data_IF_465828759639
#
_entry.id   IF_465828759639
#
_cell.length_a   1.000
_cell.length_b   1.000
_cell.length_c   1.000
_cell.angle_alpha   90.00
_cell.angle_beta   90.00
_cell.angle_gamma   90.00
#
_symmetry.space_group_name_H-M   'P 1'
#
loop_
_entity.id
_entity.type
_entity.pdbx_description
1 polymer ?
#
# COMPACT_ATOMS: atom_id res chain seq x y z
N UNK A 1 -40.11 -6.99 50.55
CA UNK A 1 -40.09 -7.43 48.57
C UNK A 1 -39.59 -6.45 48.91
N UNK A 2 -38.79 -6.75 47.15
CA UNK A 2 -38.42 -5.95 46.31
C UNK A 2 -38.22 -4.96 46.05
N UNK A 3 -37.00 -4.04 45.22
CA UNK A 3 -36.76 -4.09 43.99
C UNK A 3 -34.98 -4.17 43.87
N UNK A 4 -34.71 -4.61 43.35
CA UNK A 4 -33.38 -5.08 42.49
C UNK A 4 -33.50 -3.56 41.10
N UNK A 5 -32.71 -2.64 40.88
CA UNK A 5 -32.01 -2.20 39.33
C UNK A 5 -31.65 -0.77 40.19
N UNK A 6 -30.84 0.25 39.42
CA UNK A 6 -29.45 -0.07 38.48
C UNK A 6 -28.02 0.29 38.62
N UNK A 7 -27.91 -0.86 38.11
CA UNK A 7 -26.20 -0.60 37.79
C UNK A 7 -26.51 0.34 36.32
N UNK A 8 -25.06 0.62 36.02
CA UNK A 8 -24.88 1.47 34.64
C UNK A 8 -24.98 2.95 34.58
N UNK A 9 -24.28 4.31 35.07
CA UNK A 9 -24.01 4.95 34.98
C UNK A 9 -22.41 4.68 34.44
N UNK A 10 -21.74 4.08 33.82
CA UNK A 10 -20.25 4.05 32.87
C UNK A 10 -21.00 3.95 31.38
N UNK A 11 -21.54 5.49 31.36
CA UNK A 11 -21.02 5.47 29.72
C UNK A 11 -20.04 5.68 29.01
N UNK A 12 -20.08 4.53 28.21
CA UNK A 12 -18.92 4.35 27.28
C UNK A 12 -19.28 4.80 26.29
N UNK A 13 -18.38 6.65 26.25
CA UNK A 13 -18.21 7.20 25.21
C UNK A 13 -17.22 6.78 25.10
N UNK A 14 -16.92 5.21 24.47
CA UNK A 14 -15.50 5.14 23.32
C UNK A 14 -16.46 4.63 22.16
N UNK A 15 -17.05 6.05 21.69
CA UNK A 15 -17.24 5.56 19.96
C UNK A 15 -15.89 7.02 19.13
N UNK A 16 -14.69 7.21 20.40
CA UNK A 16 -13.70 7.55 18.81
C UNK A 16 -12.92 5.93 18.37
N UNK A 17 -13.09 6.65 16.97
CA UNK A 17 -12.39 5.07 16.31
C UNK A 17 -10.95 5.55 17.25
N UNK A 18 -10.49 4.39 18.04
CA UNK A 18 -9.24 4.36 18.50
C UNK A 18 -8.27 3.32 17.33
N UNK A 19 -8.34 4.79 16.65
CA UNK A 19 -7.04 4.03 15.32
C UNK A 19 -5.85 3.67 15.98
N UNK A 20 -5.70 3.74 17.38
CA UNK A 20 -4.51 3.42 18.26
C UNK A 20 -4.30 1.81 17.81
N UNK A 21 -5.61 1.04 18.14
CA UNK A 21 -5.60 -0.59 18.07
C UNK A 21 -5.48 -1.59 16.61
N UNK A 22 -6.01 -0.67 16.22
CA UNK A 22 -6.54 -1.36 14.34
C UNK A 22 -4.58 -0.85 13.48
N UNK A 23 -4.36 0.25 13.91
CA UNK A 23 -2.48 0.16 13.50
C UNK A 23 -1.49 -0.14 14.20
N UNK A 24 -2.00 -0.91 15.71
CA UNK A 24 -0.86 -1.58 16.11
C UNK A 24 -1.09 -3.50 15.18
N UNK A 25 -2.09 -3.74 15.12
CA UNK A 25 -3.03 -4.60 14.56
C UNK A 25 -1.69 -5.15 12.91
N UNK A 26 -1.76 -3.70 12.43
CA UNK A 26 -0.71 -3.35 11.12
C UNK A 26 0.63 -4.24 10.89
N UNK A 27 1.09 -4.02 12.56
CA UNK A 27 2.34 -4.17 12.88
C UNK A 27 3.12 -3.16 12.51
N UNK A 28 3.03 -1.95 12.41
CA UNK A 28 3.31 -0.61 12.04
C UNK A 28 5.01 -0.73 13.05
N UNK A 29 4.77 -0.86 14.50
CA UNK A 29 5.90 -0.83 15.31
C UNK A 29 6.64 -2.04 15.38
N UNK A 30 6.42 -3.25 14.19
CA UNK A 30 7.37 -4.10 14.22
C UNK A 30 8.47 -3.79 13.49
N UNK A 31 10.17 -4.09 14.34
CA UNK A 31 10.86 -3.58 13.35
C UNK A 31 11.28 -4.41 12.43
N UNK A 32 10.90 -6.07 12.99
CA UNK A 32 11.18 -7.02 11.94
C UNK A 32 10.25 -7.48 10.69
N UNK A 33 11.13 -6.93 9.33
CA UNK A 33 10.43 -7.25 8.52
C UNK A 33 10.16 -9.33 7.91
N UNK A 34 8.99 -8.98 7.99
CA UNK A 34 8.61 -10.57 8.06
C UNK A 34 9.11 -11.10 6.12
N UNK A 35 9.82 -11.93 5.71
CA UNK A 35 9.77 -12.21 4.58
C UNK A 35 9.29 -13.55 4.24
N UNK A 36 8.85 -13.68 3.11
CA UNK A 36 7.91 -14.90 2.59
C UNK A 36 8.81 -15.28 1.45
N UNK A 37 9.08 -16.96 1.53
CA UNK A 37 10.22 -17.39 0.48
C UNK A 37 9.27 -18.28 -0.13
N UNK A 38 9.21 -18.13 -1.50
CA UNK A 38 8.54 -19.37 -2.18
C UNK A 38 9.54 -19.87 -3.55
N UNK A 39 9.28 -21.11 -3.65
CA UNK A 39 10.18 -22.20 -4.60
C UNK A 39 9.35 -22.53 -5.75
N UNK A 40 9.99 -22.75 -6.82
CA UNK A 40 9.42 -23.97 -7.98
C UNK A 40 10.51 -24.31 -8.56
N UNK A 41 11.10 -25.28 -8.31
CA UNK A 41 12.41 -25.93 -8.71
C UNK A 41 13.02 -25.21 -8.30
N UNK A 42 14.07 -24.67 -9.25
CA UNK A 42 15.50 -24.08 -8.72
C UNK A 42 15.06 -22.54 -8.88
N UNK A 43 13.90 -22.22 -9.25
CA UNK A 43 13.71 -20.81 -9.18
C UNK A 43 12.81 -19.87 -8.10
N UNK A 44 13.50 -18.81 -7.11
CA UNK A 44 13.56 -18.66 -5.84
C UNK A 44 13.02 -17.15 -5.54
N UNK A 45 11.72 -16.92 -5.39
CA UNK A 45 11.31 -15.89 -4.76
C UNK A 45 11.49 -15.53 -3.65
N UNK A 46 11.62 -14.13 -2.86
CA UNK A 46 11.64 -13.59 -1.75
C UNK A 46 10.88 -12.17 -2.00
N UNK A 47 9.94 -12.19 -1.02
CA UNK A 47 8.84 -11.59 -1.33
C UNK A 47 8.99 -10.80 0.28
N UNK A 48 9.06 -9.45 -0.12
CA UNK A 48 9.20 -8.89 1.14
C UNK A 48 8.21 -7.60 1.04
N UNK A 49 7.07 -8.14 2.44
CA UNK A 49 6.01 -6.84 2.43
C UNK A 49 6.14 -5.73 2.80
N UNK A 50 5.72 -4.44 1.95
CA UNK A 50 6.31 -3.06 2.79
C UNK A 50 5.06 -2.60 3.34
N UNK A 51 5.29 -1.93 4.19
CA UNK A 51 3.91 -0.87 4.21
C UNK A 51 4.58 0.44 3.78
N UNK A 52 3.41 1.10 3.93
CA UNK A 52 3.84 2.82 3.92
C UNK A 52 4.35 3.81 5.35
N UNK A 53 4.20 3.26 6.32
CA UNK A 53 4.62 3.69 7.78
C UNK A 53 5.25 2.27 8.18
N UNK A 54 6.13 2.54 9.31
CA UNK A 54 6.65 1.42 9.95
C UNK A 54 7.92 2.45 10.73
N UNK A 55 8.72 1.57 11.45
CA UNK A 55 9.80 2.22 12.20
C UNK A 55 11.03 2.47 11.33
N UNK A 56 11.73 3.48 11.74
CA UNK A 56 13.37 3.31 10.95
C UNK A 56 13.79 2.22 10.91
N UNK A 57 14.00 2.05 11.78
CA UNK A 57 14.62 0.22 12.01
C UNK A 57 14.42 -0.72 11.10
N UNK A 58 13.19 -0.62 11.10
CA UNK A 58 12.12 -1.47 9.83
C UNK A 58 12.89 -1.29 8.47
N UNK A 59 12.98 -0.05 8.20
CA UNK A 59 13.06 -0.03 6.68
C UNK A 59 14.80 -0.03 6.88
N UNK A 60 15.52 0.08 7.53
CA UNK A 60 17.05 0.15 7.59
C UNK A 60 17.41 -1.43 7.29
N UNK A 61 16.57 -2.67 8.18
CA UNK A 61 16.63 -3.96 7.90
C UNK A 61 16.15 -4.36 6.55
N UNK A 62 15.25 -3.84 5.79
CA UNK A 62 14.96 -3.83 4.26
C UNK A 62 16.62 -3.43 3.65
N UNK A 63 16.73 -2.58 3.77
CA UNK A 63 17.97 -2.17 2.64
C UNK A 63 19.16 -2.73 2.98
N UNK A 64 19.51 -3.42 4.16
CA UNK A 64 20.32 -4.11 4.42
C UNK A 64 20.00 -5.67 3.73
N UNK A 65 18.89 -6.08 3.98
CA UNK A 65 18.56 -7.05 3.66
C UNK A 65 18.40 -6.70 1.45
N UNK A 66 18.19 -6.08 0.93
CA UNK A 66 18.16 -5.75 -0.37
C UNK A 66 19.27 -5.98 -0.81
N UNK A 67 20.56 -5.39 -0.49
CA UNK A 67 21.70 -4.83 -0.77
C UNK A 67 22.52 -6.64 -0.48
N UNK A 68 22.30 -7.23 0.29
CA UNK A 68 22.62 -8.85 0.51
C UNK A 68 22.22 -9.36 -0.73
N UNK A 69 20.74 -9.47 -0.44
CA UNK A 69 20.29 -10.60 -1.50
C UNK A 69 20.47 -10.19 -3.28
N UNK A 70 20.69 -8.94 -3.67
CA UNK A 70 21.38 -8.72 -5.09
C UNK A 70 22.47 -8.90 -5.37
N UNK A 71 23.44 -8.98 -3.69
CA UNK A 71 24.56 -9.26 -4.29
C UNK A 71 24.96 -11.10 -4.73
N UNK A 72 24.00 -11.97 -4.04
CA UNK A 72 24.17 -12.75 -3.98
C UNK A 72 23.05 -13.33 -5.49
N UNK A 73 22.82 -12.37 -6.38
CA UNK A 73 22.10 -12.51 -7.66
C UNK A 73 20.43 -12.66 -8.11
N UNK A 74 19.80 -11.58 -6.87
CA UNK A 74 18.76 -11.44 -6.98
C UNK A 74 18.22 -10.13 -7.73
N UNK A 75 17.20 -10.07 -8.54
CA UNK A 75 16.84 -9.08 -9.05
C UNK A 75 15.41 -8.47 -8.58
N UNK A 76 15.68 -7.17 -8.54
CA UNK A 76 14.39 -6.87 -7.65
C UNK A 76 13.22 -6.25 -8.59
N UNK A 77 12.00 -6.72 -7.78
CA UNK A 77 10.42 -6.46 -8.57
C UNK A 77 10.28 -5.81 -7.73
N UNK A 78 9.91 -4.29 -7.87
CA UNK A 78 9.05 -3.14 -7.21
C UNK A 78 8.19 -2.02 -7.64
N UNK A 79 7.76 -1.83 -6.50
CA UNK A 79 6.05 -1.51 -6.28
C UNK A 79 5.89 0.06 -6.65
N UNK A 80 5.55 0.62 -8.07
CA UNK A 80 5.38 1.84 -8.19
C UNK A 80 4.23 2.39 -9.28
N UNK A 81 3.79 2.97 -9.05
CA UNK A 81 2.29 3.21 -10.02
C UNK A 81 3.14 4.69 -10.56
N UNK A 82 3.81 5.16 -10.72
CA UNK A 82 4.22 6.13 -11.79
C UNK A 82 3.85 6.00 -12.47
N UNK A 83 3.01 7.75 -12.73
CA UNK A 83 2.52 8.21 -14.09
C UNK A 83 3.31 8.14 -15.08
N UNK A 84 2.46 7.78 -16.60
CA UNK A 84 3.28 7.43 -17.68
C UNK A 84 2.51 8.48 -18.58
N UNK A 85 2.59 9.73 -18.53
CA UNK A 85 1.79 10.72 -19.03
C UNK A 85 2.45 11.37 -19.64
N UNK A 86 2.54 12.24 -21.01
CA UNK A 86 3.07 13.18 -21.87
C UNK A 86 3.30 15.10 -21.38
N UNK A 87 2.35 15.02 -19.96
CA UNK A 87 2.51 16.30 -19.67
C UNK A 87 2.26 17.02 -18.05
N UNK A 88 2.98 17.37 -17.37
CA UNK A 88 2.14 17.59 -15.78
C UNK A 88 0.72 18.26 -15.83
N UNK A 89 -0.13 18.72 -16.95
CA UNK A 89 -1.28 19.20 -16.65
C UNK A 89 -2.28 17.33 -17.21
N UNK A 90 -1.43 16.45 -17.97
CA UNK A 90 -2.29 15.11 -17.64
C UNK A 90 -2.58 14.76 -16.42
N UNK A 91 -1.06 15.08 -15.87
CA UNK A 91 -0.99 14.63 -14.46
C UNK A 91 -1.57 14.95 -13.28
N UNK A 92 -1.92 16.53 -13.56
CA UNK A 92 -2.76 16.95 -12.79
C UNK A 92 -4.05 16.40 -12.48
N UNK A 93 -4.74 16.44 -14.14
CA UNK A 93 -6.16 15.77 -14.19
C UNK A 93 -6.24 14.06 -13.68
N UNK A 94 -5.43 13.61 -13.56
CA UNK A 94 -5.11 11.99 -13.21
C UNK A 94 -5.16 12.12 -11.93
N UNK A 95 -4.49 13.22 -11.22
CA UNK A 95 -4.34 13.15 -9.73
C UNK A 95 -5.44 13.58 -9.23
N UNK A 96 -6.51 14.41 -10.15
CA UNK A 96 -8.02 14.89 -9.38
C UNK A 96 -8.63 13.75 -9.18
N UNK A 97 -8.66 13.33 -10.50
CA UNK A 97 -9.63 11.81 -10.70
C UNK A 97 -9.43 10.54 -9.77
N UNK A 98 -8.37 10.78 -9.18
CA UNK A 98 -7.96 10.03 -8.07
C UNK A 98 -8.18 10.02 -7.26
N UNK A 99 -8.39 11.11 -6.53
CA UNK A 99 -8.62 12.30 -5.45
C UNK A 99 -9.92 12.02 -5.22
N UNK A 100 -10.57 12.05 -6.63
CA UNK A 100 -12.07 11.84 -6.35
C UNK A 100 -12.94 10.67 -6.13
N UNK A 101 -11.83 9.38 -6.50
CA UNK A 101 -12.47 8.15 -6.20
C UNK A 101 -12.18 7.92 -4.77
N UNK A 102 -10.71 8.09 -4.36
CA UNK A 102 -10.48 7.98 -3.19
C UNK A 102 -10.43 8.69 -1.89
N UNK A 103 -11.16 10.03 -2.32
CA UNK A 103 -11.34 10.73 -0.85
C UNK A 103 -10.04 11.06 -0.42
N UNK A 104 -9.10 11.03 -1.04
CA UNK A 104 -7.73 11.63 -0.53
C UNK A 104 -6.98 12.61 -0.57
N UNK A 105 -6.29 13.40 0.49
CA UNK A 105 -5.10 14.07 -0.03
C UNK A 105 -4.25 13.03 -0.55
N UNK A 106 -3.46 13.74 -1.91
CA UNK A 106 -2.42 12.95 -2.58
C UNK A 106 -1.13 12.90 -2.16
N UNK A 107 -0.83 11.79 -2.12
CA UNK A 107 0.89 11.44 -1.63
C UNK A 107 0.56 11.11 0.02
N UNK A 108 -1.06 10.81 0.31
CA UNK A 108 -1.27 10.58 1.75
C UNK A 108 -2.48 9.37 1.93
N UNK A 109 -1.83 8.26 3.01
CA UNK A 109 -3.16 7.17 3.03
C UNK A 109 -4.35 8.14 4.01
N UNK A 110 -5.36 6.75 4.12
CA UNK A 110 -6.87 7.64 4.51
C UNK A 110 -6.40 7.91 6.14
N UNK A 111 -5.17 8.19 6.99
CA UNK A 111 -5.46 8.24 8.41
C UNK A 111 -4.14 9.50 8.30
N UNK A 112 -3.44 9.51 7.78
CA UNK A 112 -2.28 10.47 7.74
C UNK A 112 -2.68 11.81 7.18
N UNK A 113 -2.91 13.22 7.74
CA UNK A 113 -3.40 14.30 6.94
C UNK A 113 -1.87 15.34 7.00
N UNK A 114 -1.08 14.84 7.29
CA UNK A 114 0.47 15.51 7.22
C UNK A 114 1.46 14.24 7.40
N UNK A 115 2.52 13.94 5.86
CA UNK A 115 3.76 13.27 6.10
C UNK A 115 4.57 13.28 7.64
N UNK A 116 4.63 12.38 7.90
CA UNK A 116 4.94 11.96 9.83
C UNK A 116 4.39 12.48 10.53
N UNK A 117 2.86 12.78 10.28
CA UNK A 117 1.94 13.26 11.69
C UNK A 117 1.60 11.39 11.92
N UNK A 118 2.33 11.04 13.20
CA UNK A 118 1.76 9.69 13.96
C UNK A 118 0.89 9.95 15.28
N UNK A 119 0.57 11.35 15.36
CA UNK A 119 -0.41 11.57 16.43
C UNK A 119 -1.70 10.58 16.58
N UNK A 120 -2.20 10.76 15.59
CA UNK A 120 -3.42 9.73 15.74
C UNK A 120 -3.22 8.33 14.93
N UNK A 121 -2.09 7.75 15.05
CA UNK A 121 -1.92 6.43 14.79
C UNK A 121 -1.63 5.99 16.02
N UNK A 122 -0.82 6.67 17.25
CA UNK A 122 -0.58 6.45 18.33
C UNK A 122 -0.57 6.55 19.53
N UNK A 123 -2.38 6.95 19.82
CA UNK A 123 -2.97 8.14 20.75
C UNK A 123 -2.25 7.90 22.20
N UNK A 124 -1.99 7.21 22.44
CA UNK A 124 -0.88 6.34 23.85
C UNK A 124 0.47 7.03 24.30
N UNK A 125 0.54 7.66 25.79
CA UNK A 125 1.68 8.23 25.81
C UNK A 125 3.18 8.06 25.97
N UNK A 126 3.34 6.68 25.66
CA UNK A 126 4.35 5.64 25.61
C UNK A 126 4.66 5.76 24.01
N UNK A 127 3.96 5.55 23.08
CA UNK A 127 3.84 5.36 21.74
C UNK A 127 3.92 6.65 21.18
N UNK A 128 3.21 7.77 21.76
CA UNK A 128 3.79 9.43 21.21
C UNK A 128 5.25 9.62 21.24
N UNK A 129 5.89 9.01 22.03
CA UNK A 129 7.44 9.10 22.07
C UNK A 129 8.12 8.37 20.60
N UNK A 130 7.73 7.05 20.85
CA UNK A 130 8.18 6.43 19.26
C UNK A 130 7.59 7.16 18.09
N UNK A 131 6.64 7.63 17.89
CA UNK A 131 5.86 8.39 16.75
C UNK A 131 7.07 8.79 16.76
N UNK A 132 8.36 9.74 16.87
CA UNK A 132 9.17 10.34 16.11
C UNK A 132 10.31 9.47 15.80
N UNK A 133 9.96 8.31 15.61
CA UNK A 133 10.74 7.59 15.33
C UNK A 133 10.21 6.53 13.87
N UNK A 134 8.61 6.80 14.07
CA UNK A 134 7.86 6.35 12.54
C UNK A 134 8.30 6.85 11.25
N UNK A 135 8.48 6.26 10.32
CA UNK A 135 8.56 7.45 9.10
C UNK A 135 7.64 6.56 7.94
N UNK A 136 7.04 7.52 6.93
CA UNK A 136 6.66 7.07 5.68
C UNK A 136 7.87 6.15 4.69
N UNK A 137 7.41 5.23 4.25
CA UNK A 137 8.01 4.77 3.24
C UNK A 137 9.02 5.04 2.28
N UNK A 138 10.07 5.05 2.59
CA UNK A 138 11.31 5.61 1.77
C UNK A 138 11.36 5.56 0.63
N UNK A 139 12.08 6.12 -0.29
CA UNK A 139 11.94 5.99 -1.76
C UNK A 139 12.23 4.84 -2.05
N UNK A 140 12.29 4.02 -2.94
CA UNK A 140 13.39 2.25 -3.32
C UNK A 140 14.92 2.74 -3.90
N UNK A 141 15.26 4.54 -4.18
CA UNK A 141 16.91 4.68 -3.84
C UNK A 141 17.14 4.21 -2.48
N UNK A 142 16.37 4.51 -1.41
CA UNK A 142 16.77 4.34 0.13
C UNK A 142 17.17 2.57 0.21
N UNK A 143 16.74 2.09 -0.38
CA UNK A 143 16.54 0.62 -0.10
C UNK A 143 17.77 0.05 -1.17
N UNK A 144 18.89 1.05 -1.76
CA UNK A 144 19.72 0.38 -2.52
C UNK A 144 19.35 -0.66 -3.93
N UNK A 145 18.27 -0.25 -4.15
CA UNK A 145 17.51 -0.60 -5.64
C UNK A 145 18.67 -0.75 -7.07
N UNK A 146 19.28 -1.76 -7.73
CA UNK A 146 19.95 -1.07 -8.69
C UNK A 146 18.94 -1.46 -9.87
N UNK A 147 18.91 -0.11 -10.23
CA UNK A 147 17.37 0.28 -11.12
C UNK A 147 18.47 -0.21 -12.82
N UNK A 148 19.83 -0.57 -12.47
CA UNK A 148 20.20 -1.09 -13.55
C UNK A 148 19.49 -2.44 -14.66
N UNK A 149 18.70 -3.37 -13.20
CA UNK A 149 18.33 -4.59 -13.64
C UNK A 149 17.10 -4.38 -13.05
N UNK A 150 16.52 -3.31 -12.00
CA UNK A 150 15.28 -3.39 -11.35
C UNK A 150 13.88 -3.83 -12.30
N UNK A 151 13.01 -4.13 -11.79
CA UNK A 151 11.82 -4.12 -13.14
C UNK A 151 10.59 -3.66 -11.92
N UNK A 152 10.28 -2.04 -12.37
CA UNK A 152 8.79 -1.96 -11.70
C UNK A 152 7.60 -3.16 -12.67
N UNK A 153 6.85 -3.34 -11.14
CA UNK A 153 6.45 -5.19 -11.06
C UNK A 153 5.03 -4.11 -10.98
N UNK A 154 4.85 -3.00 -11.46
CA UNK A 154 3.43 -2.73 -11.18
C UNK A 154 2.66 -1.62 -12.29
N UNK A 155 1.33 -1.38 -11.90
CA UNK A 155 0.74 -0.75 -13.26
C UNK A 155 0.71 0.81 -12.74
N UNK A 156 0.94 1.73 -13.93
CA UNK A 156 1.04 3.29 -14.01
C UNK A 156 -0.84 3.70 -13.16
N UNK A 157 -0.28 4.39 -12.25
CA UNK A 157 -1.58 5.05 -11.93
C UNK A 157 -2.91 5.77 -12.89
N UNK A 158 -2.32 6.35 -14.06
CA UNK A 158 -3.54 6.66 -14.95
C UNK A 158 -3.91 5.42 -15.57
N UNK A 159 -3.44 4.44 -15.61
CA UNK A 159 -3.54 3.11 -16.35
C UNK A 159 -4.90 2.56 -15.64
N UNK A 160 -4.66 2.69 -14.33
CA UNK A 160 -5.65 1.59 -13.22
C UNK A 160 -6.90 2.52 -13.52
N UNK A 161 -6.59 4.02 -14.01
CA UNK A 161 -7.64 4.95 -13.85
C UNK A 161 -8.80 5.09 -15.02
N UNK A 162 -7.89 4.52 -16.53
CA UNK A 162 -8.44 4.51 -17.47
C UNK A 162 -8.93 3.10 -17.86
N UNK A 163 -8.45 1.89 -16.77
CA UNK A 163 -9.04 0.60 -17.24
C UNK A 163 -10.30 0.90 -16.54
N UNK A 164 -10.17 1.90 -14.91
CA UNK A 164 -11.80 1.93 -14.39
C UNK A 164 -12.86 2.83 -15.23
N UNK A 165 -12.48 3.81 -16.16
CA UNK A 165 -13.15 4.73 -16.73
C UNK A 165 -13.68 3.56 -17.74
N UNK A 166 -12.84 2.97 -18.61
CA UNK A 166 -13.43 1.97 -19.73
C UNK A 166 -14.86 1.27 -19.29
N UNK A 167 -14.67 0.67 -18.04
CA UNK A 167 -15.88 -0.16 -17.22
C UNK A 167 -16.45 0.20 -16.63
N UNK A 168 -16.71 1.13 -15.87
CA UNK A 168 -17.38 1.92 -14.86
C UNK A 168 -17.71 3.33 -15.53
N UNK A 169 -17.25 3.65 -16.22
CA UNK A 169 -17.61 4.78 -17.24
C UNK A 169 -16.92 6.15 -16.71
N UNK A 170 -16.39 7.42 -17.37
CA UNK A 170 -15.72 8.00 -17.07
C UNK A 170 -16.21 9.38 -15.19
N UNK A 171 -15.10 9.03 -14.89
CA UNK A 171 -14.82 10.19 -13.38
C UNK A 171 -15.38 11.76 -13.76
N UNK A 172 -16.28 12.26 -13.48
CA UNK A 172 -16.72 13.43 -13.81
C UNK A 172 -16.28 13.95 -12.52
N UNK A 173 -15.24 15.38 -13.00
CA UNK A 173 -14.84 16.42 -11.74
C UNK A 173 -15.60 17.52 -12.28
N UNK A 174 -15.91 18.27 -11.03
CA UNK A 174 -16.34 19.11 -10.96
C UNK A 174 -15.89 20.97 -10.52
N UNK A 175 -16.41 21.66 -10.96
CA UNK A 175 -15.78 22.84 -10.36
C UNK A 175 -15.18 22.99 -8.79
N UNK A 176 -15.53 22.28 -8.06
CA UNK A 176 -14.72 22.21 -6.74
C UNK A 176 -13.38 21.42 -6.59
N UNK A 177 -13.38 20.31 -7.67
CA UNK A 177 -12.98 19.41 -7.46
C UNK A 177 -11.27 20.42 -8.51
N UNK A 178 -11.39 20.52 -9.00
CA UNK A 178 -10.64 21.99 -9.87
C UNK A 178 -10.41 23.37 -8.88
N UNK A 179 -10.96 23.64 -8.30
CA UNK A 179 -10.55 24.51 -7.22
C UNK A 179 -10.52 24.37 -5.93
N UNK A 180 -10.39 22.96 -5.70
CA UNK A 180 -9.56 22.63 -4.24
C UNK A 180 -8.37 22.25 -4.91
N UNK A 181 -6.68 22.99 -4.34
CA UNK A 181 -5.51 22.39 -4.30
C UNK A 181 -5.58 21.05 -4.31
N UNK A 182 -4.76 20.32 -4.69
CA UNK A 182 -4.77 18.91 -4.31
C UNK A 182 -3.44 18.44 -3.09
N UNK A 183 -2.99 19.50 -2.15
CA UNK A 183 -2.15 19.47 -1.44
C UNK A 183 -3.30 20.11 -0.07
N UNK A 184 -4.92 20.55 -0.26
CA UNK A 184 -5.89 20.83 0.64
C UNK A 184 -6.63 19.49 1.14
N UNK A 185 -6.94 19.27 2.46
CA UNK A 185 -7.85 18.50 2.47
C UNK A 185 -8.65 18.29 1.41
N UNK A 186 -9.00 16.83 0.87
CA UNK A 186 -10.66 16.92 0.30
C UNK A 186 -12.09 17.00 0.92
N UNK A 187 -12.61 18.19 0.33
CA UNK A 187 -13.99 18.47 1.21
C UNK A 187 -15.08 18.33 -0.30
N UNK A 188 -14.95 18.12 -1.50
CA UNK A 188 -15.90 18.12 -2.11
C UNK A 188 -16.42 16.17 -2.41
N UNK A 189 -17.70 16.81 -3.23
CA UNK A 189 -18.23 15.80 -3.48
C UNK A 189 -18.09 14.49 -3.97
N UNK A 190 -17.37 13.11 -2.79
CA UNK A 190 -16.76 11.73 -3.36
C UNK A 190 -18.04 11.18 -4.31
N UNK A 191 -17.49 10.38 -4.93
CA UNK A 191 -18.01 9.32 -5.96
C UNK A 191 -18.66 8.11 -4.89
N UNK A 192 -19.30 7.67 -5.80
CA UNK A 192 -20.23 6.55 -5.19
C UNK A 192 -19.43 5.77 -4.07
N UNK A 193 -19.80 5.77 -2.85
CA UNK A 193 -19.02 4.31 -2.41
C UNK A 193 -19.44 3.19 -3.13
N UNK A 194 -20.14 2.74 -3.61
CA UNK A 194 -20.21 1.28 -4.70
C UNK A 194 -18.82 1.53 -5.71
N UNK A 195 -18.79 2.35 -6.50
CA UNK A 195 -17.41 2.66 -7.05
C UNK A 195 -16.33 2.54 -6.65
N UNK A 196 -16.33 3.59 -5.18
CA UNK A 196 -14.78 3.38 -4.70
C UNK A 196 -14.42 2.38 -4.41
N UNK A 197 -15.16 1.60 -3.57
CA UNK A 197 -15.45 -0.20 -3.18
C UNK A 197 -14.85 -0.93 -4.39
N UNK A 198 -15.50 -0.82 -5.54
CA UNK A 198 -14.88 -1.50 -7.25
C UNK A 198 -13.61 -1.09 -7.30
N UNK A 199 -12.81 0.06 -7.49
CA UNK A 199 -11.85 0.79 -7.82
C UNK A 199 -10.86 0.39 -6.65
N UNK A 200 -11.36 0.00 -5.36
CA UNK A 200 -10.11 -0.32 -4.48
C UNK A 200 -10.19 -1.82 -4.53
N UNK A 201 -10.94 -3.03 -4.57
CA UNK A 201 -10.90 -3.85 -4.85
C UNK A 201 -10.52 -4.61 -6.22
N UNK A 202 -10.70 -4.31 -7.42
CA UNK A 202 -10.40 -4.32 -8.54
C UNK A 202 -9.55 -4.20 -9.52
N UNK A 203 -8.89 -2.90 -9.19
CA UNK A 203 -7.75 -2.12 -9.44
C UNK A 203 -6.54 -2.22 -8.76
N UNK A 204 -6.90 -1.07 -7.39
CA UNK A 204 -6.40 -1.05 -6.50
C UNK A 204 -5.33 -2.72 -5.76
N UNK A 205 -6.12 -3.62 -5.90
CA UNK A 205 -5.92 -4.99 -5.31
C UNK A 205 -5.74 -5.66 -6.66
N UNK A 206 -6.72 -6.46 -6.97
CA UNK A 206 -6.78 -7.46 -8.24
C UNK A 206 -5.97 -7.39 -8.93
N UNK A 207 -6.18 -6.25 -10.23
CA UNK A 207 -5.21 -6.01 -10.78
C UNK A 207 -3.55 -6.38 -10.82
N UNK A 208 -3.53 -5.13 -9.94
CA UNK A 208 -1.93 -5.17 -9.29
C UNK A 208 -1.74 -6.79 -8.94
N UNK A 209 -2.34 -7.17 -8.36
CA UNK A 209 -1.69 -8.73 -8.11
C UNK A 209 -1.65 -9.79 -9.07
N UNK A 210 -2.69 -9.56 -9.97
CA UNK A 210 -2.62 -10.27 -11.63
C UNK A 210 -1.11 -9.70 -12.23
N UNK A 211 -1.12 -8.64 -12.37
CA UNK A 211 0.16 -8.11 -12.93
C UNK A 211 1.52 -8.46 -11.96
N UNK A 212 1.38 -8.69 -11.07
CA UNK A 212 2.85 -8.71 -10.28
C UNK A 212 3.33 -10.49 -10.65
N UNK A 213 1.91 -11.02 -10.62
CA UNK A 213 1.66 -12.90 -10.98
C UNK A 213 2.44 -13.19 -12.13
N UNK A 214 1.83 -12.29 -13.18
CA UNK A 214 1.99 -12.26 -14.73
C UNK A 214 3.74 -12.43 -14.57
N UNK A 215 3.96 -10.98 -14.14
CA UNK A 215 5.50 -10.57 -14.54
C UNK A 215 6.65 -11.74 -13.96
N UNK A 216 5.97 -12.07 -12.89
CA UNK A 216 7.06 -13.12 -12.04
C UNK A 216 7.17 -14.09 -12.48
N UNK A 217 5.97 -14.79 -13.16
CA UNK A 217 5.60 -15.94 -14.09
C UNK A 217 6.76 -16.08 -15.25
N UNK A 218 6.14 -15.25 -16.11
CA UNK A 218 6.66 -14.57 -17.23
C UNK A 218 8.34 -14.45 -17.65
N UNK A 219 8.70 -14.57 -15.91
CA UNK A 219 10.34 -13.77 -15.97
C UNK A 219 11.47 -14.67 -16.44
N UNK A 220 12.24 -14.46 -16.62
CA UNK A 220 13.32 -15.42 -17.21
C UNK A 220 14.51 -15.45 -15.63
N UNK A 221 14.56 -14.72 -15.04
CA UNK A 221 15.41 -14.28 -13.61
C UNK A 221 14.70 -15.88 -12.58
N UNK A 222 15.92 -17.01 -12.25
CA UNK A 222 15.78 -17.95 -11.35
C UNK A 222 15.88 -17.11 -9.63
N UNK A 223 15.82 -15.95 -9.68
CA UNK A 223 15.83 -15.38 -8.68
C UNK A 223 15.39 -14.05 -8.13
N UNK A 224 14.40 -13.68 -7.54
CA UNK A 224 13.41 -12.86 -7.94
C UNK A 224 13.17 -12.23 -6.49
N UNK A 225 13.70 -10.94 -6.48
CA UNK A 225 13.40 -10.16 -4.58
C UNK A 225 12.23 -9.27 -5.04
N UNK A 226 10.42 -9.24 -4.76
CA UNK A 226 9.71 -8.88 -4.63
C UNK A 226 9.99 -7.43 -3.50
N UNK A 227 9.74 -6.37 -3.56
CA UNK A 227 9.13 -4.88 -2.60
C UNK A 227 7.81 -4.79 -2.96
N UNK A 228 6.76 -5.18 -2.66
CA UNK A 228 5.52 -4.80 -2.55
C UNK A 228 5.13 -5.27 -1.75
N UNK A 229 3.40 -4.00 -1.74
CA UNK A 229 2.47 -3.78 -0.29
C UNK A 229 1.95 -5.39 0.57
N UNK A 230 2.06 -5.03 1.47
CA UNK A 230 1.92 -6.25 2.48
C UNK A 230 0.57 -6.86 2.23
N UNK A 231 -0.55 -6.31 1.60
CA UNK A 231 -1.67 -6.49 1.59
C UNK A 231 -2.28 -7.50 0.12
N UNK A 232 -1.19 -7.33 -1.06
CA UNK A 232 -0.94 -7.70 -2.06
C UNK A 232 -0.57 -9.28 -1.95
N UNK A 233 0.17 -9.89 -0.90
CA UNK A 233 1.02 -11.08 -0.93
C UNK A 233 0.30 -12.54 -1.32
N UNK A 234 -1.32 -12.01 -0.52
CA UNK A 234 -2.26 -12.84 -0.68
C UNK A 234 -2.86 -13.38 -1.88
N UNK A 235 -3.47 -12.00 -2.78
CA UNK A 235 -3.93 -12.35 -4.09
C UNK A 235 -2.67 -12.35 -5.08
N UNK A 236 -1.60 -12.46 -4.99
CA UNK A 236 -0.22 -12.75 -5.49
C UNK A 236 0.18 -13.94 -5.87
N UNK A 237 -0.07 -14.18 -4.40
CA UNK A 237 0.59 -15.76 -4.28
C UNK A 237 -0.46 -16.99 -4.96
N UNK A 238 -2.08 -16.69 -4.88
CA UNK A 238 -2.93 -17.29 -5.19
C UNK A 238 -2.67 -16.83 -7.02
N UNK A 239 -2.31 -16.07 -7.25
CA UNK A 239 -2.62 -15.61 -9.07
C UNK A 239 -1.35 -16.92 -9.38
N UNK A 240 -0.01 -16.10 -9.14
CA UNK A 240 0.86 -16.66 -9.44
C UNK A 240 1.17 -18.39 -8.82
N UNK A 241 0.17 -19.02 -7.95
CA UNK A 241 -0.31 -20.65 -8.19
C UNK A 241 -1.51 -21.12 -9.02
N UNK A 242 -2.24 -19.85 -9.30
CA UNK A 242 -3.04 -20.27 -10.71
C UNK A 242 -2.71 -20.75 -12.08
N UNK A 243 -1.16 -19.69 -12.18
CA UNK A 243 -0.20 -20.02 -13.60
C UNK A 243 0.55 -21.15 -13.40
N UNK A 244 1.07 -21.75 -12.04
CA UNK A 244 1.75 -22.65 -11.65
C UNK A 244 1.63 -23.56 -10.76
N UNK A 245 0.89 -24.19 -10.22
CA UNK A 245 0.20 -24.83 -9.36
C UNK A 245 2.23 -25.69 -7.83
N UNK A 246 3.00 -25.60 -8.69
CA UNK A 246 4.18 -26.08 -8.26
C UNK A 246 4.78 -24.70 -7.15
N UNK A 247 4.66 -23.55 -7.41
CA UNK A 247 4.74 -22.51 -6.31
C UNK A 247 4.33 -23.21 -4.68
N UNK A 248 5.52 -22.93 -3.96
CA UNK A 248 4.92 -23.62 -2.78
C UNK A 248 5.92 -22.35 -2.08
N UNK A 249 5.09 -22.03 -0.88
CA UNK A 249 5.56 -21.25 0.69
C UNK A 249 6.49 -21.82 1.69
N UNK A 250 7.87 -21.88 1.63
CA UNK A 250 8.40 -22.22 3.05
C UNK A 250 8.36 -21.58 4.01
N UNK A 251 7.89 -22.42 5.04
CA UNK A 251 7.21 -22.24 6.10
C UNK A 251 8.33 -21.41 7.30
#
# INVERSE_FOLDING_TARGET
>A
MKQIISLLFVLITLVGCDTSLMVQSTGVLRDASRKFELHNGDRRIIYIPMRHLGTRVYYDQIQAAVDSLQKSGYVVFYESIAYQVDSAAQRDLYDRKFRKLTGNRLGLQQCIETPGDTSRVLRAPLYRKLGQRIISQPDYSFFLVDYGTAVNADIPKNKLLDDFEYRYGAIQLDGCDYDTPLSAPYTCKPIKTALKNKFDKEFVMQQREENLASLVADAPQQKILILFGTSHFKGFLRNLQARDPHWVKIK
#
